data_IF_588228714977
#
_entry.id   IF_588228714977
#
_cell.length_a   1.000
_cell.length_b   1.000
_cell.length_c   1.000
_cell.angle_alpha   90.00
_cell.angle_beta   90.00
_cell.angle_gamma   90.00
#
_symmetry.space_group_name_H-M   'P 1'
#
loop_
_entity.id
_entity.type
_entity.pdbx_description
1 polymer ?
#
# COMPACT_ATOMS: atom_id res chain seq x y z
N UNK A 1 -14.46 4.91 -3.47
CA UNK A 1 -12.94 6.53 -3.73
C UNK A 1 -12.05 6.17 -4.42
N UNK A 2 -12.26 7.63 -5.07
CA UNK A 2 -11.14 7.38 -6.24
C UNK A 2 -10.39 7.76 -5.95
N UNK A 3 -9.41 6.97 -6.78
CA UNK A 3 -7.58 7.59 -5.84
C UNK A 3 -6.82 8.56 -6.32
N UNK A 4 -7.64 9.45 -7.60
CA UNK A 4 -7.37 10.81 -8.69
C UNK A 4 -7.94 12.16 -7.89
N UNK A 5 -8.71 11.60 -6.83
CA UNK A 5 -9.45 12.66 -6.24
C UNK A 5 -8.78 13.13 -4.94
N UNK A 6 -9.09 14.74 -4.67
CA UNK A 6 -7.92 15.25 -3.48
C UNK A 6 -8.13 13.86 -2.25
N UNK A 7 -8.87 13.57 -1.67
CA UNK A 7 -9.04 12.13 -0.51
C UNK A 7 -8.03 11.38 -1.23
N UNK A 8 -8.15 10.60 -2.52
CA UNK A 8 -7.66 9.99 -2.73
C UNK A 8 -6.03 10.14 -2.92
N UNK A 9 -5.50 10.63 -3.17
CA UNK A 9 -4.42 11.59 -2.98
C UNK A 9 -3.86 11.90 -1.85
N UNK A 10 -4.86 12.60 -0.83
CA UNK A 10 -4.23 12.32 0.99
C UNK A 10 -4.27 11.33 1.33
N UNK A 11 -5.19 9.87 1.21
CA UNK A 11 -4.81 8.53 1.56
C UNK A 11 -3.41 8.43 1.24
N UNK A 12 -3.06 8.36 -0.11
CA UNK A 12 -1.44 7.90 -1.10
C UNK A 12 -0.73 8.71 -0.28
N UNK A 13 -0.22 9.97 0.09
CA UNK A 13 0.86 10.69 0.20
C UNK A 13 1.50 10.25 1.48
N UNK A 14 0.68 9.59 2.83
CA UNK A 14 1.61 8.80 3.60
C UNK A 14 2.43 7.49 3.09
N UNK A 15 1.01 7.05 2.35
CA UNK A 15 1.62 5.26 1.83
C UNK A 15 2.88 5.54 0.83
N UNK A 16 3.15 6.43 0.17
CA UNK A 16 4.12 6.85 -0.82
C UNK A 16 5.46 7.15 -0.78
N UNK A 17 4.75 8.12 0.33
CA UNK A 17 6.19 8.76 1.65
C UNK A 17 6.98 7.65 1.86
N UNK A 18 5.93 6.43 2.65
CA UNK A 18 6.98 5.85 3.36
C UNK A 18 7.50 4.61 1.89
N UNK A 19 6.61 4.01 1.14
CA UNK A 19 7.43 3.24 0.30
C UNK A 19 8.73 3.69 -0.31
N UNK A 20 8.79 4.92 -0.73
CA UNK A 20 10.15 5.97 -1.34
C UNK A 20 11.16 6.04 0.26
N UNK A 21 10.63 6.15 1.20
CA UNK A 21 11.66 6.24 2.55
C UNK A 21 12.09 4.43 2.83
N UNK A 22 11.38 3.57 2.88
CA UNK A 22 11.77 2.40 2.94
C UNK A 22 12.77 1.73 1.47
N UNK A 23 12.13 2.24 0.07
CA UNK A 23 13.40 1.84 -0.92
C UNK A 23 14.70 2.69 -0.66
N UNK A 24 14.25 4.10 -0.44
CA UNK A 24 15.48 4.72 -0.15
C UNK A 24 15.62 5.61 -1.87
N UNK A 25 14.95 5.57 -2.57
CA UNK A 25 14.71 6.23 -3.50
C UNK A 25 13.17 6.66 -3.93
N UNK A 26 12.73 7.71 -4.84
CA UNK A 26 11.76 7.85 -5.53
C UNK A 26 10.66 7.07 -6.47
N UNK A 27 9.67 6.59 -5.38
CA UNK A 27 8.56 5.32 -6.38
C UNK A 27 7.54 6.11 -6.25
N UNK A 28 6.47 5.20 -7.38
CA UNK A 28 5.34 5.25 -7.83
C UNK A 28 4.66 4.48 -7.23
N UNK A 29 3.13 4.50 -6.30
CA UNK A 29 2.44 3.22 -6.03
C UNK A 29 1.34 3.33 -7.14
N UNK A 30 0.83 2.14 -8.04
CA UNK A 30 0.54 2.02 -9.01
C UNK A 30 -0.77 1.85 -8.00
N UNK A 31 -1.89 2.45 -7.87
CA UNK A 31 -3.25 2.28 -7.63
C UNK A 31 -4.30 1.70 -7.53
N UNK A 32 -4.24 -0.07 -7.81
CA UNK A 32 -5.30 -1.06 -8.43
C UNK A 32 -6.43 -1.11 -7.67
N UNK A 33 -6.10 -0.98 -6.45
CA UNK A 33 -7.69 -1.02 -5.64
C UNK A 33 -7.98 -0.07 -4.67
N UNK A 34 -8.23 1.44 -4.36
CA UNK A 34 -8.54 1.93 -2.96
C UNK A 34 -10.10 1.55 -2.61
N UNK A 35 -9.70 1.18 -1.32
CA UNK A 35 -10.97 0.81 -0.69
C UNK A 35 -11.24 1.94 0.76
N UNK A 36 -12.61 2.54 0.66
CA UNK A 36 -12.54 3.54 1.81
C UNK A 36 -13.97 3.07 2.67
N UNK A 37 -14.16 3.17 4.18
CA UNK A 37 -15.57 2.94 4.67
C UNK A 37 -15.03 3.30 6.23
N UNK A 38 -16.08 4.15 6.70
CA UNK A 38 -16.00 4.23 8.60
C UNK A 38 -14.41 4.76 8.84
N UNK A 39 -14.02 5.88 8.09
CA UNK A 39 -12.72 6.35 8.17
C UNK A 39 -11.46 5.91 7.80
N UNK A 40 -11.76 4.11 7.30
CA UNK A 40 -10.39 3.18 7.39
C UNK A 40 -10.35 3.16 5.60
N UNK A 41 -9.39 3.16 5.10
CA UNK A 41 -8.80 2.87 4.13
C UNK A 41 -8.06 2.11 3.55
N UNK A 42 -8.19 1.15 2.28
CA UNK A 42 -7.31 -0.35 2.12
C UNK A 42 -6.67 -0.23 0.79
N UNK A 43 -5.36 0.32 0.89
CA UNK A 43 -4.80 0.75 -0.70
C UNK A 43 -3.78 -0.75 -0.65
N UNK A 44 -4.66 -1.30 -1.78
CA UNK A 44 -3.67 -2.15 -2.42
C UNK A 44 -3.20 -1.61 -3.90
N UNK A 45 -1.93 -1.98 -3.93
CA UNK A 45 -1.21 -0.78 -5.15
C UNK A 45 0.13 -1.90 -5.44
N UNK A 46 0.63 -1.52 -6.67
CA UNK A 46 2.22 -1.68 -7.44
C UNK A 46 2.58 -1.05 -7.52
N UNK A 47 4.50 -1.43 -7.20
CA UNK A 47 5.22 -0.52 -6.85
C UNK A 47 5.81 -0.36 -8.41
N UNK A 48 5.92 0.84 -8.70
CA UNK A 48 6.70 1.39 -10.03
C UNK A 48 7.88 2.38 -9.41
N UNK A 49 8.78 1.94 -10.17
CA UNK A 49 9.47 3.31 -10.36
C UNK A 49 8.63 4.69 -11.10
N UNK A 50 9.30 5.82 -10.46
CA UNK A 50 8.71 6.84 -11.40
C UNK A 50 8.87 6.81 -12.26
N UNK A 51 9.22 6.27 -13.63
CA UNK A 51 9.21 6.45 -14.87
C UNK A 51 7.85 5.45 -15.42
N UNK A 52 7.19 4.89 -13.76
CA UNK A 52 6.16 3.57 -14.65
C UNK A 52 6.30 2.13 -14.94
N UNK A 53 7.76 2.32 -15.06
CA UNK A 53 8.66 0.67 -14.73
C UNK A 53 8.43 0.27 -13.68
N UNK A 54 8.32 -1.35 -13.81
CA UNK A 54 8.83 -2.27 -12.47
C UNK A 54 9.34 -1.82 -11.52
N UNK A 55 8.90 -2.10 -10.48
CA UNK A 55 10.47 -1.42 -9.41
C UNK A 55 11.27 -2.43 -9.73
N UNK A 56 12.79 -2.16 -9.64
CA UNK A 56 13.99 -2.67 -9.27
C UNK A 56 14.17 -2.53 -8.17
N UNK A 57 14.43 -3.95 -7.57
CA UNK A 57 15.30 -3.72 -6.33
C UNK A 57 16.33 -3.52 -5.90
N UNK A 58 17.08 -3.93 -7.33
CA UNK A 58 18.55 -4.19 -7.49
C UNK A 58 19.56 -3.19 -6.64
N UNK A 59 20.19 -3.34 -5.64
CA UNK A 59 20.73 -2.16 -4.78
C UNK A 59 19.98 -1.55 -3.68
N UNK A 60 18.99 -2.13 -3.45
CA UNK A 60 17.77 -1.58 -2.60
C UNK A 60 18.09 -3.13 -1.26
N UNK A 61 17.88 -2.41 0.09
CA UNK A 61 17.83 -3.65 1.52
C UNK A 61 16.74 -4.46 0.66
N UNK A 62 15.90 -4.32 0.12
CA UNK A 62 14.85 -5.44 -0.82
C UNK A 62 15.37 -6.59 -1.83
N UNK A 63 16.57 -5.78 -2.19
CA UNK A 63 16.98 -6.38 -3.18
C UNK A 63 17.62 -8.27 -2.95
N UNK A 64 17.84 -8.89 -1.86
CA UNK A 64 18.31 -9.94 -1.51
C UNK A 64 16.68 -10.39 -1.33
N UNK A 65 15.62 -9.92 -0.81
CA UNK A 65 14.07 -10.65 -0.25
C UNK A 65 13.48 -10.77 -1.74
N UNK A 66 13.72 -9.40 -2.62
CA UNK A 66 12.97 -9.51 -4.25
C UNK A 66 13.53 -10.78 -4.65
N UNK A 67 14.80 -10.97 -4.77
CA UNK A 67 15.98 -11.94 -5.28
C UNK A 67 15.53 -13.43 -5.17
N UNK A 68 15.18 -13.89 -3.85
CA UNK A 68 14.64 -14.96 -3.21
C UNK A 68 12.90 -15.18 -3.23
N UNK A 69 12.67 -14.59 -4.44
CA UNK A 69 11.32 -14.48 -4.66
C UNK A 69 10.21 -14.46 -3.26
N UNK A 70 10.94 -13.90 -1.90
CA UNK A 70 10.13 -13.42 -1.03
C UNK A 70 9.44 -12.33 -0.92
N UNK A 71 9.62 -11.48 -1.61
CA UNK A 71 8.77 -9.74 -2.11
C UNK A 71 8.63 -9.79 -3.71
N UNK A 72 6.77 -9.77 -3.51
CA UNK A 72 6.37 -9.32 -4.76
C UNK A 72 6.48 -7.84 -4.36
N UNK A 73 6.22 -7.39 -6.38
CA UNK A 73 5.94 -6.04 -6.29
C UNK A 73 5.01 -5.22 -6.11
N UNK A 74 4.10 -5.60 -5.17
CA UNK A 74 3.01 -5.63 -4.57
C UNK A 74 3.01 -4.93 -3.12
N UNK A 75 2.55 -3.11 -2.79
CA UNK A 75 2.13 -3.05 -1.56
C UNK A 75 0.68 -2.65 -1.25
N UNK A 76 0.36 -2.86 -0.29
CA UNK A 76 -0.44 -2.50 0.67
C UNK A 76 -0.15 -1.87 2.00
N UNK A 77 -1.48 -1.25 2.10
CA UNK A 77 -1.58 -0.04 3.28
C UNK A 77 -2.63 -0.35 3.59
N UNK A 78 -2.85 0.09 5.25
CA UNK A 78 -4.18 0.21 5.98
C UNK A 78 -3.89 1.09 6.53
N UNK A 79 -4.91 2.51 5.82
CA UNK A 79 -5.12 4.03 6.94
C UNK A 79 -6.38 4.20 7.18
N UNK A 80 -6.09 5.08 8.42
CA UNK A 80 -7.38 5.85 9.25
C UNK A 80 -7.23 7.26 9.13
N UNK A 81 -8.36 7.52 9.24
CA UNK A 81 -8.47 9.14 9.29
C UNK A 81 -8.93 9.03 10.55
N UNK A 82 -8.26 10.48 10.78
CA UNK A 82 -8.22 10.96 12.29
C UNK A 82 -8.53 12.28 11.84
N UNK A 83 -8.70 13.43 12.86
CA UNK A 83 -8.34 14.70 13.00
C UNK A 83 -7.63 15.39 12.22
N UNK A 84 -6.57 14.60 11.89
CA UNK A 84 -4.98 15.66 11.45
C UNK A 84 -5.23 14.67 10.01
N UNK A 85 -6.20 13.95 9.51
CA UNK A 85 -6.28 13.38 8.45
C UNK A 85 -6.06 11.73 8.52
N UNK A 86 -5.46 11.28 6.77
CA UNK A 86 -5.13 9.83 7.07
C UNK A 86 -3.95 9.38 7.47
N UNK A 87 -4.02 8.68 8.58
CA UNK A 87 -2.67 8.20 9.05
C UNK A 87 -2.29 6.51 8.46
N UNK A 88 -1.10 6.22 8.60
CA UNK A 88 -0.82 5.16 8.35
C UNK A 88 -0.89 4.09 9.73
N UNK A 89 -1.67 3.15 9.58
CA UNK A 89 -1.85 2.19 10.58
C UNK A 89 -0.82 0.78 10.18
N UNK A 90 -1.41 0.58 9.61
CA UNK A 90 -0.41 -0.93 9.06
C UNK A 90 0.09 -0.68 7.42
N UNK A 91 1.47 -1.61 6.76
CA UNK A 91 1.78 -1.65 5.59
C UNK A 91 2.00 -3.20 5.80
N UNK A 92 2.14 -3.94 3.98
CA UNK A 92 3.36 -5.25 3.70
C UNK A 92 3.33 -5.00 2.63
N UNK A 93 4.64 -5.01 2.11
CA UNK A 93 5.87 -5.23 1.53
C UNK A 93 5.97 -6.38 0.51
N UNK A 94 5.34 -6.64 -0.52
CA UNK A 94 5.50 -8.00 -1.20
C UNK A 94 5.20 -9.42 -0.84
N UNK A 95 3.71 -8.98 0.19
CA UNK A 95 2.98 -9.88 0.60
C UNK A 95 2.71 -11.14 -0.43
N UNK A 96 3.02 -12.83 -0.21
CA UNK A 96 3.14 -13.17 -1.17
C UNK A 96 1.63 -14.08 -0.40
N UNK A 97 1.34 -13.67 0.03
CA UNK A 97 -0.14 -14.58 0.69
C UNK A 97 -0.99 -12.93 1.06
N UNK A 98 -2.67 -13.56 1.51
CA UNK A 98 -3.41 -12.75 2.01
C UNK A 98 -2.93 -11.64 3.47
N UNK A 99 -2.10 -11.07 3.41
CA UNK A 99 -1.02 -10.25 4.51
C UNK A 99 -2.38 -9.70 5.49
N UNK A 100 -2.98 -8.82 5.00
CA UNK A 100 -4.24 -8.13 5.41
C UNK A 100 -5.35 -8.98 6.33
N UNK A 101 -5.10 -10.15 6.11
CA UNK A 101 -6.45 -11.55 6.59
C UNK A 101 -5.90 -11.16 7.90
N UNK A 102 -7.63 -11.01 8.96
CA UNK A 102 -7.21 -10.43 10.11
C UNK A 102 -6.90 -8.74 10.74
N UNK A 103 -6.61 -8.19 9.42
CA UNK A 103 -6.30 -6.55 9.41
C UNK A 103 -7.71 -5.66 10.35
N UNK A 104 -9.09 -6.63 9.66
CA UNK A 104 -10.51 -6.11 9.97
C UNK A 104 -10.47 -6.68 12.27
N UNK A 105 -10.21 -7.41 12.35
CA UNK A 105 -10.80 -8.29 13.66
C UNK A 105 -9.48 -7.46 14.54
N UNK A 106 -8.38 -7.50 13.89
CA UNK A 106 -7.01 -6.92 14.86
C UNK A 106 -7.15 -5.35 14.95
N UNK A 107 -7.73 -4.25 14.01
CA UNK A 107 -7.60 -2.95 14.15
C UNK A 107 -8.94 -2.60 14.19
N UNK A 108 -9.90 -3.36 13.78
CA UNK A 108 -11.55 -2.87 14.00
C UNK A 108 -12.06 -2.69 12.26
N UNK A 109 -11.28 -2.30 11.66
CA UNK A 109 -11.51 -2.04 10.03
C UNK A 109 -12.36 -3.16 9.82
N UNK A 110 -13.77 -2.01 8.74
CA UNK A 110 -14.56 -2.79 8.16
C UNK A 110 -14.30 -3.95 7.33
N UNK A 111 -14.79 -5.08 7.20
CA UNK A 111 -14.07 -6.20 6.38
C UNK A 111 -14.22 -6.05 5.39
N UNK A 112 -15.64 -5.17 4.84
CA UNK A 112 -15.54 -4.54 3.34
C UNK A 112 -14.82 -4.01 2.18
N UNK A 113 -13.78 -3.43 3.16
CA UNK A 113 -12.42 -2.34 2.51
C UNK A 113 -11.52 -3.60 2.16
N UNK A 114 -11.21 -4.36 2.57
CA UNK A 114 -10.53 -5.89 2.40
C UNK A 114 -10.83 -6.31 1.40
N UNK A 115 -12.09 -6.45 1.32
CA UNK A 115 -13.01 -6.86 -0.27
C UNK A 115 -12.59 -7.02 -1.53
N UNK A 116 -11.52 -6.59 -2.00
CA UNK A 116 -10.67 -6.68 -3.34
C UNK A 116 -10.46 -7.60 -4.34
N UNK A 117 -11.39 -7.65 -5.21
CA UNK A 117 -11.16 -8.93 -6.69
C UNK A 117 -10.16 -8.78 -6.54
N UNK A 118 -9.43 -10.08 -6.29
CA UNK A 118 -8.26 -10.57 -7.13
C UNK A 118 -8.35 -11.50 -7.82
N UNK A 119 -8.31 -10.21 -9.66
CA UNK A 119 -8.16 -10.91 -10.67
C UNK A 119 -6.76 -11.32 -10.85
#
# INVERSE_FOLDING_TARGET
MDPSSAEGAAVLAPAVADAAAQLGKPIRLDVRSLKAADGWAFLWSAMQEPDGSPVDYTGTPFAEAAANGVLSKKYVALLHQDDQGWSLVDKRVGPSDIAWAGWSAHYGAPAAIFDIPVY
#
